data_IF_258495155727
#
_entry.id   IF_258495155727
#
_cell.length_a   1.000
_cell.length_b   1.000
_cell.length_c   1.000
_cell.angle_alpha   90.00
_cell.angle_beta   90.00
_cell.angle_gamma   90.00
#
_symmetry.space_group_name_H-M   'P 1'
#
loop_
_entity.id
_entity.type
_entity.pdbx_description
1 polymer ?
#
# COMPACT_ATOMS: atom_id res chain seq x y z
N UNK A 1 -19.45 7.32 -0.04
CA UNK A 1 -18.72 5.57 0.53
C UNK A 1 -17.48 6.01 0.71
N UNK A 2 -16.73 5.19 1.85
CA UNK A 2 -15.45 5.31 2.35
C UNK A 2 -14.92 4.03 1.12
N UNK A 3 -13.84 3.90 0.40
CA UNK A 3 -13.56 2.95 -0.67
C UNK A 3 -12.75 2.07 0.69
N UNK A 4 -13.54 0.59 0.14
CA UNK A 4 -12.94 -0.14 1.32
C UNK A 4 -11.36 -0.78 1.07
N UNK A 5 -10.71 -0.87 2.56
CA UNK A 5 -8.75 -1.01 2.47
C UNK A 5 -8.72 -2.19 1.17
N UNK A 6 -9.40 -3.13 1.49
CA UNK A 6 -9.17 -4.37 0.79
C UNK A 6 -9.61 -4.12 -0.88
N UNK A 7 -10.29 -3.42 -1.22
CA UNK A 7 -10.54 -3.04 -2.89
C UNK A 7 -9.14 -2.00 -3.04
N UNK A 8 -8.66 -1.18 -2.28
CA UNK A 8 -8.01 -0.82 -2.46
C UNK A 8 -6.34 -1.41 -2.76
N UNK A 9 -6.35 -2.33 -1.91
CA UNK A 9 -5.23 -2.83 -1.98
C UNK A 9 -4.99 -4.39 -3.00
N UNK A 10 -6.25 -4.27 -3.15
CA UNK A 10 -6.42 -5.18 -4.55
C UNK A 10 -6.08 -4.39 -6.06
N UNK A 11 -6.54 -3.12 -6.09
CA UNK A 11 -5.87 -1.92 -7.16
C UNK A 11 -4.91 -2.06 -7.08
N UNK A 12 -3.89 -1.81 -6.38
CA UNK A 12 -3.03 -1.55 -5.90
C UNK A 12 -1.81 -3.05 -6.22
N UNK A 13 -1.94 -3.84 -5.89
CA UNK A 13 -1.76 -5.35 -6.45
C UNK A 13 -1.87 -5.48 -7.86
N UNK A 14 -2.90 -5.22 -8.30
CA UNK A 14 -3.09 -5.09 -9.75
C UNK A 14 -2.28 -4.20 -10.54
N UNK A 15 -2.12 -2.92 -9.93
CA UNK A 15 -1.23 -2.13 -11.16
C UNK A 15 0.29 -2.68 -10.99
N UNK A 16 0.81 -3.39 -9.83
CA UNK A 16 2.26 -3.98 -9.64
C UNK A 16 2.44 -5.22 -10.82
N UNK A 17 1.03 -5.98 -10.52
CA UNK A 17 1.61 -7.49 -11.44
C UNK A 17 1.24 -7.21 -12.99
N UNK A 18 0.51 -5.99 -13.35
CA UNK A 18 0.40 -5.17 -14.72
C UNK A 18 1.90 -4.90 -15.04
N UNK A 19 2.62 -4.34 -14.29
CA UNK A 19 3.96 -3.77 -14.31
C UNK A 19 5.04 -4.80 -14.73
N UNK A 20 4.42 -6.22 -14.05
CA UNK A 20 5.86 -7.25 -14.18
C UNK A 20 6.64 -7.01 -13.54
N UNK A 21 6.96 -6.49 -12.87
CA UNK A 21 8.09 -6.07 -11.98
C UNK A 21 8.05 -6.50 -10.37
N UNK A 22 8.93 -7.40 -10.09
CA UNK A 22 9.11 -7.73 -8.60
C UNK A 22 9.23 -6.50 -7.73
N UNK A 23 9.07 -7.01 -6.36
CA UNK A 23 9.34 -6.31 -5.25
C UNK A 23 11.00 -5.65 -5.07
N UNK A 24 11.84 -5.99 -5.77
CA UNK A 24 13.11 -6.18 -5.53
C UNK A 24 13.47 -4.89 -7.02
N UNK A 25 13.15 -5.31 -8.06
CA UNK A 25 13.42 -4.27 -8.76
C UNK A 25 12.50 -2.62 -8.47
N UNK A 26 11.36 -3.10 -8.04
CA UNK A 26 10.83 -1.77 -7.90
C UNK A 26 11.76 -0.89 -6.81
N UNK A 27 12.06 -1.29 -5.90
CA UNK A 27 13.05 -1.22 -4.85
C UNK A 27 14.28 -0.31 -5.32
N UNK A 28 15.20 -1.39 -6.42
CA UNK A 28 15.93 -0.80 -6.78
C UNK A 28 15.40 0.38 -8.01
N UNK A 29 14.51 0.61 -8.21
CA UNK A 29 14.33 1.97 -9.31
C UNK A 29 13.90 3.19 -8.07
N UNK A 30 12.93 2.93 -7.02
CA UNK A 30 12.48 3.90 -6.35
C UNK A 30 14.03 4.66 -5.35
N UNK A 31 15.10 3.27 -5.26
CA UNK A 31 15.88 3.43 -3.83
C UNK A 31 15.08 3.21 -2.21
N UNK A 32 14.09 2.31 -2.78
CA UNK A 32 13.38 2.12 -1.50
C UNK A 32 13.85 0.57 -1.05
N UNK A 33 13.63 0.35 0.34
CA UNK A 33 13.87 -1.29 0.47
C UNK A 33 12.42 -2.36 -0.07
N UNK A 34 12.58 -3.18 -0.67
CA UNK A 34 11.42 -4.40 -1.21
C UNK A 34 10.60 -4.78 -0.33
N UNK A 35 10.57 -4.77 1.30
CA UNK A 35 9.79 -4.79 2.51
C UNK A 35 8.92 -3.38 2.28
N UNK A 36 9.71 -2.16 2.12
CA UNK A 36 8.96 -1.18 2.65
C UNK A 36 7.86 -1.07 1.03
N UNK A 37 8.36 -1.19 0.03
CA UNK A 37 7.27 -1.31 -1.21
C UNK A 37 6.25 -2.23 -1.11
N UNK A 38 6.82 -3.45 -0.44
CA UNK A 38 5.83 -4.69 -0.29
C UNK A 38 4.58 -3.86 0.51
N UNK A 39 4.54 -3.18 1.50
CA UNK A 39 4.75 -2.43 2.57
C UNK A 39 3.40 -1.50 2.29
N UNK A 40 4.09 -0.70 1.68
CA UNK A 40 3.40 0.07 0.93
C UNK A 40 2.23 -0.10 0.12
N UNK A 41 2.33 -1.54 -0.79
CA UNK A 41 1.17 -1.95 -2.01
C UNK A 41 -0.03 -2.66 -0.79
N UNK A 42 0.16 -2.94 0.17
CA UNK A 42 -0.49 -3.96 0.98
C UNK A 42 -1.53 -2.82 2.29
N UNK A 43 -0.80 -1.66 1.69
CA UNK A 43 -1.35 -0.18 2.89
C UNK A 43 -1.11 -0.17 4.56
N UNK A 44 0.05 -1.04 4.44
CA UNK A 44 0.76 -0.91 5.87
C UNK A 44 1.96 0.22 6.29
N UNK A 45 2.45 0.48 5.34
CA UNK A 45 3.24 1.79 5.25
C UNK A 45 2.79 3.24 4.52
N UNK A 46 2.45 4.34 4.70
CA UNK A 46 2.36 5.78 4.31
C UNK A 46 3.48 5.91 3.39
N UNK A 47 2.93 6.23 2.23
CA UNK A 47 3.92 6.87 1.19
C UNK A 47 4.48 8.88 1.70
N UNK A 48 6.10 8.65 1.26
CA UNK A 48 6.27 9.32 2.20
C UNK A 48 6.21 10.72 0.63
N UNK A 49 6.05 11.98 0.50
CA UNK A 49 6.08 12.95 -0.43
C UNK A 49 7.32 13.06 -1.59
N UNK A 50 8.32 12.77 -0.71
CA UNK A 50 9.78 13.08 -1.29
C UNK A 50 9.80 11.56 -1.96
N UNK A 51 9.27 10.23 -2.21
CA UNK A 51 9.27 9.32 -2.94
C UNK A 51 8.07 8.81 -3.81
N UNK A 52 7.34 9.83 -3.78
CA UNK A 52 6.42 9.67 -4.69
C UNK A 52 6.62 9.78 -6.12
N UNK A 53 7.34 10.76 -6.94
CA UNK A 53 7.49 10.59 -8.08
C UNK A 53 8.47 9.49 -8.52
N UNK A 54 9.73 9.03 -7.83
CA UNK A 54 10.09 7.58 -8.22
C UNK A 54 8.83 6.43 -8.03
N UNK A 55 8.10 6.31 -7.81
CA UNK A 55 7.08 5.59 -7.19
C UNK A 55 6.31 5.36 -8.65
N UNK A 56 5.91 6.91 -8.91
CA UNK A 56 4.89 6.96 -9.85
C UNK A 56 5.58 6.32 -11.40
N UNK A 57 6.96 6.91 -10.94
CA UNK A 57 7.57 6.62 -12.64
C UNK A 57 8.25 4.96 -12.79
N UNK A 58 8.26 4.50 -11.23
CA UNK A 58 8.22 2.74 -11.61
C UNK A 58 7.13 2.06 -11.41
N UNK A 59 5.75 2.33 -11.01
CA UNK A 59 4.64 1.95 -11.65
C UNK A 59 3.75 2.98 -11.63
N UNK A 60 3.90 3.06 -13.22
CA UNK A 60 3.29 4.40 -13.93
C UNK A 60 1.53 3.92 -14.23
N UNK A 61 1.35 2.94 -13.66
CA UNK A 61 -0.36 2.57 -13.95
C UNK A 61 -1.12 2.80 -12.41
N UNK A 62 -0.54 3.41 -11.59
CA UNK A 62 -0.86 3.61 -10.21
C UNK A 62 -1.72 4.93 -10.75
N UNK A 63 -3.46 5.03 -10.20
CA UNK A 63 -3.74 6.50 -10.85
C UNK A 63 -3.82 7.53 -9.78
N UNK A 64 -4.06 8.88 -9.55
CA UNK A 64 -3.58 9.60 -9.09
C UNK A 64 -4.03 9.50 -7.87
N UNK A 65 -5.27 9.38 -7.92
CA UNK A 65 -6.49 8.90 -6.49
C UNK A 65 -5.42 7.70 -5.54
N UNK A 66 -5.13 6.31 -6.05
CA UNK A 66 -4.45 5.66 -5.68
C UNK A 66 -3.01 5.98 -4.63
N UNK A 67 -2.26 7.37 -5.20
CA UNK A 67 -1.24 7.84 -4.55
C UNK A 67 -1.70 8.59 -3.66
N UNK A 68 -2.55 9.72 -3.60
CA UNK A 68 -3.57 10.15 -2.90
C UNK A 68 -3.57 9.29 -1.49
N UNK A 69 -4.28 8.35 -1.82
CA UNK A 69 -4.70 7.50 -0.46
C UNK A 69 -3.45 6.76 -0.19
N UNK A 70 -2.14 6.27 -0.83
CA UNK A 70 -1.08 5.81 -0.33
C UNK A 70 -0.72 7.27 0.41
N UNK A 71 -0.76 8.38 0.56
CA UNK A 71 -0.41 8.94 1.25
C UNK A 71 -1.15 9.64 2.87
N UNK A 72 -2.21 8.92 2.88
CA UNK A 72 -2.94 9.13 3.75
C UNK A 72 -2.45 7.93 4.54
N UNK A 73 -2.06 8.21 5.85
CA UNK A 73 -1.80 6.93 7.29
C UNK A 73 -3.00 5.79 7.34
N UNK A 74 -2.21 4.72 7.24
CA UNK A 74 -3.03 3.66 6.82
C UNK A 74 -3.25 3.41 8.33
N UNK A 75 -4.66 3.04 8.36
CA UNK A 75 -5.19 2.30 9.29
C UNK A 75 -4.89 0.41 8.94
N UNK A 76 -3.97 0.31 10.32
CA UNK A 76 -3.47 -1.11 10.37
C UNK A 76 -3.99 -1.83 11.32
N UNK A 77 -4.49 -3.12 10.42
CA UNK A 77 -4.78 -4.15 11.33
C UNK A 77 -6.74 -4.65 12.02
N UNK A 78 -6.94 -3.36 11.39
CA UNK A 78 -8.45 -3.54 11.58
C UNK A 78 -9.32 -4.04 11.10
N UNK A 79 -9.96 -5.61 11.79
CA UNK A 79 -10.93 -6.57 11.41
C UNK A 79 -12.25 -6.26 12.37
N UNK A 80 -13.22 -5.67 11.89
CA UNK A 80 -14.56 -5.57 13.06
C UNK A 80 -14.95 -6.73 13.21
N UNK A 81 -14.87 -7.85 12.81
CA UNK A 81 -14.95 -8.98 13.21
C UNK A 81 -14.31 -9.95 14.49
N UNK A 82 -13.31 -8.98 14.53
CA UNK A 82 -11.98 -9.63 15.66
C UNK A 82 -13.09 -8.44 16.52
N UNK A 83 -13.37 -9.14 17.61
CA UNK A 83 -14.11 -9.32 18.93
C UNK A 83 -12.98 -8.29 19.77
N UNK A 84 -13.10 -7.24 20.56
CA UNK A 84 -12.50 -6.76 21.51
C UNK A 84 -12.48 -6.54 22.85
N UNK A 85 -12.95 -7.46 23.38
CA UNK A 85 -13.24 -7.82 24.87
C UNK A 85 -11.88 -7.25 25.37
N UNK A 86 -11.44 -6.32 26.09
CA UNK A 86 -9.97 -6.43 26.93
C UNK A 86 -10.53 -7.01 28.27
N UNK A 87 -11.22 -7.50 28.53
CA UNK A 87 -11.76 -7.77 29.67
C UNK A 87 -11.74 -9.25 30.05
N UNK A 88 -12.25 -10.13 28.38
CA UNK A 88 -12.31 -11.03 28.25
C UNK A 88 -10.94 -11.76 28.16
N UNK A 89 -10.43 -12.17 28.87
CA UNK A 89 -9.31 -13.11 28.56
C UNK A 89 -9.53 -14.60 28.20
N UNK A 90 -9.34 -14.55 26.64
CA UNK A 90 -9.59 -16.23 26.02
C UNK A 90 -7.74 -16.49 25.36
#
# INVERSE_FOLDING_TARGET
MEESKVNLVRRLQEAKRHSGKSYNEIAEETGLTNVYVAQLLRRQAQLKPQTLPKLKESLPQLSEELLEEMMKPPFRSYDPNLIQETAIYR
#
